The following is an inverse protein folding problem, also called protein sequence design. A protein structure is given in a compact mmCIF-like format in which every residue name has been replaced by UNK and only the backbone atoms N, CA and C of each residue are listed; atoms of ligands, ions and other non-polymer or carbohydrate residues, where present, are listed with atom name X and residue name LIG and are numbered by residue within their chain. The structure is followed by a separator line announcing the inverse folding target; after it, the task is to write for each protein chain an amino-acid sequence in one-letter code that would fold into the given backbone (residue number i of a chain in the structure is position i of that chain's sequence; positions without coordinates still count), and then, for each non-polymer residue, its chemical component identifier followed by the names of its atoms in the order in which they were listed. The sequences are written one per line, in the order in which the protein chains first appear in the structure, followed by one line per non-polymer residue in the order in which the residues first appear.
data_IF_590715487091
#
_entry.id   IF_590715487091
#
_cell.length_a   1.000
_cell.length_b   1.000
_cell.length_c   1.000
_cell.angle_alpha   90.00
_cell.angle_beta   90.00
_cell.angle_gamma   90.00
#
_symmetry.space_group_name_H-M   'P 1'
#
loop_
_entity.id
_entity.type
_entity.pdbx_description
1 polymer ?
#
# COMPACT_ATOMS: atom_id res chain seq x y z
N UNK A 1 0.23 14.55 8.00
CA UNK A 1 -0.72 13.74 6.84
C UNK A 1 0.11 12.19 7.38
N UNK A 2 -0.44 11.13 7.87
CA UNK A 2 0.56 9.99 8.15
C UNK A 2 1.23 9.38 7.24
N UNK A 3 2.74 9.80 7.48
CA UNK A 3 3.69 8.66 6.87
C UNK A 3 3.56 7.62 6.36
N UNK A 4 3.57 6.68 6.97
CA UNK A 4 3.05 5.24 7.17
C UNK A 4 2.00 4.66 7.98
N UNK A 5 1.32 3.85 7.76
CA UNK A 5 0.21 2.84 8.24
C UNK A 5 0.65 1.50 8.61
N UNK A 6 0.83 1.06 9.97
CA UNK A 6 1.24 -0.28 10.58
C UNK A 6 -0.23 -0.88 11.04
N UNK A 7 0.02 -2.61 10.32
CA UNK A 7 -0.98 -3.53 10.59
C UNK A 7 -0.39 -4.56 11.72
N UNK A 8 -0.57 -4.83 12.35
CA UNK A 8 -0.34 -5.95 13.19
C UNK A 8 -1.30 -6.97 13.31
N UNK A 9 -0.97 -7.78 13.10
CA UNK A 9 -0.94 -9.23 12.14
C UNK A 9 -0.86 -10.39 13.27
N UNK A 10 -1.91 -11.37 13.49
CA UNK A 10 -1.94 -12.35 14.35
C UNK A 10 -1.80 -13.93 13.48
N UNK A 11 -1.45 -14.93 13.87
CA UNK A 11 -1.58 -15.94 13.06
C UNK A 11 0.01 -16.60 12.24
N UNK A 12 -0.16 -17.35 11.85
CA UNK A 12 0.66 -17.05 10.65
C UNK A 12 1.24 -16.19 9.45
N UNK A 13 2.51 -16.01 9.54
CA UNK A 13 3.36 -14.73 9.01
C UNK A 13 3.10 -14.93 7.48
N UNK A 14 3.08 -15.91 6.75
CA UNK A 14 3.39 -16.35 5.79
C UNK A 14 1.72 -15.85 4.91
N UNK A 15 0.34 -16.60 5.79
CA UNK A 15 -0.40 -16.20 5.52
C UNK A 15 -0.82 -14.96 5.87
N UNK A 16 -0.53 -14.29 7.03
CA UNK A 16 -0.79 -12.64 7.14
C UNK A 16 -0.34 -12.18 5.94
N UNK A 17 0.99 -12.41 5.35
CA UNK A 17 1.74 -11.74 4.00
C UNK A 17 0.75 -11.96 2.64
N UNK A 18 0.15 -13.15 2.62
CA UNK A 18 -0.40 -13.76 1.70
C UNK A 18 -1.70 -12.62 1.60
N UNK A 19 -2.21 -12.58 2.46
CA UNK A 19 -3.31 -11.78 2.76
C UNK A 19 -3.66 -10.24 2.08
N UNK A 20 -2.29 -9.46 2.45
CA UNK A 20 -2.19 -8.26 2.06
C UNK A 20 -1.29 -8.20 1.14
N UNK A 21 -1.06 -9.43 0.10
CA UNK A 21 -0.52 -9.13 -1.22
C UNK A 21 -1.86 -9.53 -1.81
N UNK A 22 -2.94 -10.04 -1.51
CA UNK A 22 -4.40 -10.24 -2.20
C UNK A 22 -5.17 -8.84 -2.09
N UNK A 23 -4.94 -8.33 -1.09
CA UNK A 23 -5.75 -7.11 -0.38
C UNK A 23 -4.93 -5.64 -1.69
N UNK A 24 -3.91 -5.80 -2.02
CA UNK A 24 -2.87 -5.09 -2.95
C UNK A 24 -3.36 -5.38 -4.08
N UNK A 25 -3.78 -6.78 -4.63
CA UNK A 25 -3.75 -7.06 -5.80
C UNK A 25 -5.57 -7.21 -6.10
N UNK A 26 -6.78 -6.98 -5.00
CA UNK A 26 -8.02 -6.67 -5.57
C UNK A 26 -8.06 -5.36 -5.69
N UNK A 27 -7.10 -4.70 -5.41
CA UNK A 27 -6.73 -3.15 -5.17
C UNK A 27 -6.32 -2.63 -6.67
N UNK A 28 -6.10 -3.84 -7.58
CA UNK A 28 -5.38 -3.35 -9.04
C UNK A 28 -3.70 -2.85 -9.00
N UNK A 29 -3.26 -3.43 -7.83
CA UNK A 29 -1.32 -2.91 -7.65
C UNK A 29 -1.04 -4.14 -8.44
N UNK A 30 0.07 -4.34 -8.89
CA UNK A 30 1.07 -5.49 -9.34
C UNK A 30 2.02 -5.78 -8.20
N UNK A 31 1.92 -6.66 -7.47
CA UNK A 31 2.58 -6.61 -6.11
C UNK A 31 3.89 -7.14 -7.02
N UNK A 32 5.04 -6.76 -6.14
CA UNK A 32 6.45 -7.83 -6.62
C UNK A 32 7.06 -7.66 -4.71
N UNK A 33 8.32 -8.49 -4.89
CA UNK A 33 8.89 -8.71 -3.51
C UNK A 33 9.97 -7.73 -3.37
N UNK A 34 10.37 -6.97 -2.92
CA UNK A 34 11.40 -6.55 -2.73
C UNK A 34 12.71 -7.26 -2.45
N UNK A 35 14.19 -6.81 -2.50
CA UNK A 35 15.37 -7.56 -1.90
C UNK A 35 15.31 -7.78 -0.65
N UNK A 36 14.89 -6.91 0.06
CA UNK A 36 14.55 -6.94 1.69
C UNK A 36 13.24 -7.71 1.78
N UNK A 37 12.62 -8.28 1.38
CA UNK A 37 11.24 -9.18 1.59
C UNK A 37 10.28 -8.14 1.72
N UNK A 38 10.04 -7.49 1.91
CA UNK A 38 8.71 -6.24 1.73
C UNK A 38 7.88 -6.52 0.36
N UNK A 39 7.14 -5.75 -0.28
CA UNK A 39 6.69 -5.90 -1.42
C UNK A 39 6.70 -4.24 -1.74
N UNK A 40 6.61 -4.41 -2.88
CA UNK A 40 6.33 -3.27 -3.91
C UNK A 40 5.39 -2.93 -5.01
N UNK A 41 4.38 -2.03 -4.47
CA UNK A 41 2.83 -2.31 -5.02
C UNK A 41 2.77 -1.08 -6.04
N UNK A 42 2.33 -1.45 -6.92
CA UNK A 42 2.59 -0.30 -8.35
C UNK A 42 0.52 -0.45 -9.43
N UNK A 43 0.56 0.50 -9.14
CA UNK A 43 -1.08 0.52 -9.72
C UNK A 43 -0.78 1.98 -10.85
N UNK A 44 -1.35 2.03 -11.65
CA UNK A 44 -1.38 3.00 -12.99
C UNK A 44 -0.51 2.25 -13.87
N UNK A 45 -0.78 3.52 -15.23
CA UNK A 45 -0.48 2.85 -16.88
C UNK A 45 0.42 3.97 -16.84
N UNK A 46 1.84 3.77 -16.92
CA UNK A 46 2.76 4.44 -18.46
C UNK A 46 2.01 4.36 -19.85
N UNK A 47 1.13 3.86 -20.05
CA UNK A 47 0.91 3.22 -21.29
C UNK A 47 -0.56 3.10 -22.02
N UNK A 48 -1.61 2.94 -21.02
CA UNK A 48 -3.29 2.50 -20.47
C UNK A 48 -4.00 3.66 -20.43
N UNK A 49 -3.98 5.09 -21.25
CA UNK A 49 -4.71 5.61 -20.91
C UNK A 49 -5.79 5.93 -22.00
N UNK A 50 -5.62 4.73 -22.66
CA UNK A 50 -6.82 4.64 -24.24
C UNK A 50 -7.99 4.25 -23.48
N UNK A 51 -8.75 5.07 -23.34
CA UNK A 51 -10.63 5.21 -23.50
C UNK A 51 -11.18 6.07 -22.17
N UNK A 52 -11.13 7.38 -22.70
CA UNK A 52 -11.88 8.25 -22.37
C UNK A 52 -11.58 9.68 -22.46
N UNK A 53 -11.86 10.30 -23.32
CA UNK A 53 -11.69 11.52 -24.14
C UNK A 53 -11.58 13.14 -23.39
N UNK A 54 -11.37 12.79 -22.26
CA UNK A 54 -11.47 14.33 -21.19
C UNK A 54 -10.60 14.62 -19.99
N UNK A 55 -9.27 13.09 -19.82
CA UNK A 55 -8.20 13.42 -19.16
C UNK A 55 -6.75 13.50 -19.56
N UNK A 56 -6.93 14.43 -20.50
CA UNK A 56 -5.26 14.42 -20.91
C UNK A 56 -4.36 14.92 -19.92
N UNK A 57 -4.16 14.70 -19.25
CA UNK A 57 -3.50 14.90 -17.83
C UNK A 57 -2.44 14.43 -16.93
N UNK A 58 -1.35 13.25 -17.52
CA UNK A 58 -0.15 12.91 -17.17
C UNK A 58 -0.49 11.61 -16.45
N UNK A 59 0.21 10.87 -17.16
CA UNK A 59 0.38 9.34 -16.46
C UNK A 59 0.71 9.47 -14.82
N UNK A 60 -0.16 9.06 -14.11
CA UNK A 60 -0.57 9.03 -12.81
C UNK A 60 -0.13 7.79 -12.56
N UNK A 61 0.96 7.11 -11.57
CA UNK A 61 1.77 6.00 -11.38
C UNK A 61 1.68 6.11 -9.91
N UNK A 62 0.86 5.28 -9.34
CA UNK A 62 0.80 5.11 -7.78
C UNK A 62 2.08 3.84 -7.49
N UNK A 63 2.78 3.91 -6.98
CA UNK A 63 3.64 3.32 -6.13
C UNK A 63 3.72 3.19 -4.58
N UNK A 64 3.36 2.19 -3.86
CA UNK A 64 3.72 2.04 -2.58
C UNK A 64 4.66 1.01 -1.97
N UNK A 65 5.13 0.70 -1.08
CA UNK A 65 6.06 0.05 -0.25
C UNK A 65 5.07 -0.78 0.69
N UNK A 66 5.13 -1.92 1.17
CA UNK A 66 5.10 -2.56 2.47
C UNK A 66 6.12 -3.29 3.07
N UNK A 67 6.62 -2.79 4.04
CA UNK A 67 7.65 -3.50 4.44
C UNK A 67 7.00 -4.55 5.73
N UNK A 68 7.60 -5.77 6.05
CA UNK A 68 7.20 -6.47 7.02
C UNK A 68 8.24 -6.64 8.13
N UNK A 69 7.82 -6.50 9.16
CA UNK A 69 8.68 -6.20 10.40
C UNK A 69 8.37 -7.37 11.20
N UNK A 70 8.70 -8.00 12.75
CA UNK A 70 8.32 -8.31 13.48
C UNK A 70 8.29 -7.43 14.86
N UNK A 71 6.99 -7.49 15.42
CA UNK A 71 7.18 -6.69 17.24
C UNK A 71 8.10 -8.00 18.09
N UNK A 72 7.65 -6.83 19.27
CA UNK A 72 8.31 -7.92 20.68
C UNK A 72 7.75 -8.78 21.25
N UNK A 73 5.98 -8.56 20.58
CA UNK A 73 5.57 -9.88 20.86
C UNK A 73 5.34 -10.68 19.80
N UNK A 74 6.09 -10.92 18.82
CA UNK A 74 6.22 -12.38 17.93
C UNK A 74 5.06 -11.60 16.65
N UNK A 75 4.59 -10.93 17.20
CA UNK A 75 3.31 -10.68 15.94
C UNK A 75 3.81 -10.21 14.28
N UNK A 76 3.45 -10.24 13.10
CA UNK A 76 3.81 -9.91 12.01
C UNK A 76 3.25 -8.29 11.76
N UNK A 77 4.56 -7.22 11.63
CA UNK A 77 3.68 -5.94 11.05
C UNK A 77 3.80 -5.94 9.99
N UNK A 78 2.61 -5.36 8.83
CA UNK A 78 2.95 -4.89 7.72
C UNK A 78 2.77 -3.32 7.60
N UNK A 79 3.89 -2.91 7.39
CA UNK A 79 3.72 -1.22 7.41
C UNK A 79 3.80 -0.77 5.89
N UNK A 80 2.82 0.17 5.50
CA UNK A 80 2.15 0.68 4.09
C UNK A 80 3.08 2.05 4.30
N UNK A 81 3.93 2.18 3.92
CA UNK A 81 4.88 3.47 3.34
C UNK A 81 4.11 4.26 2.17
N UNK A 82 4.03 5.41 2.49
CA UNK A 82 3.68 6.49 1.58
C UNK A 82 4.65 6.92 0.51
N UNK A 83 6.21 6.94 1.33
CA UNK A 83 7.03 7.91 0.89
C UNK A 83 8.09 6.84 0.58
N UNK A 84 8.52 6.44 -1.09
CA UNK A 84 10.04 5.69 -1.27
C UNK A 84 11.57 6.79 -0.75
N UNK A 85 11.76 6.52 -0.02
CA UNK A 85 13.14 7.22 0.45
C UNK A 85 13.60 7.43 -1.34
N UNK A 86 13.60 8.59 -1.78
CA UNK A 86 13.97 9.75 -2.66
C UNK A 86 13.30 9.76 -4.02
N UNK A 87 12.45 10.78 -3.96
CA UNK A 87 12.44 11.46 -5.13
C UNK A 87 11.16 11.26 -5.99
N UNK A 88 10.29 10.26 -5.57
CA UNK A 88 9.07 10.10 -6.49
C UNK A 88 7.89 10.97 -6.59
N UNK A 89 7.80 11.64 -5.43
CA UNK A 89 6.57 12.53 -5.90
C UNK A 89 6.63 13.12 -6.69
N UNK A 90 7.02 13.35 -8.37
CA UNK A 90 7.04 14.23 -8.99
C UNK A 90 5.49 14.75 -9.88
N UNK A 91 4.63 14.63 -8.90
CA UNK A 91 3.41 15.38 -9.08
C UNK A 91 3.28 16.61 -8.19
N UNK A 92 3.47 17.62 -8.07
CA UNK A 92 3.01 19.15 -7.55
C UNK A 92 1.94 19.00 -6.06
N UNK A 93 1.33 19.85 -6.06
CA UNK A 93 0.35 19.81 -4.45
C UNK A 93 -0.69 18.61 -5.62
N UNK A 94 -1.23 18.96 -6.31
CA UNK A 94 -2.03 17.82 -7.05
C UNK A 94 -1.80 16.57 -6.45
N UNK A 95 -0.63 16.23 -7.04
CA UNK A 95 -0.03 14.87 -7.28
C UNK A 95 -0.20 14.56 -5.22
N UNK A 96 -0.32 15.39 -4.92
CA UNK A 96 0.38 15.15 -3.19
C UNK A 96 -0.87 14.67 -2.42
N UNK A 97 -2.06 15.63 -2.80
CA UNK A 97 -3.57 15.48 -2.47
C UNK A 97 -4.14 13.84 -3.18
N UNK A 98 -3.95 13.72 -4.23
CA UNK A 98 -4.38 12.38 -4.99
C UNK A 98 -3.41 11.00 -4.58
N UNK A 99 -2.08 10.90 -3.54
CA UNK A 99 -1.46 10.14 -3.11
C UNK A 99 -1.66 9.72 -1.83
N UNK A 100 -1.88 11.27 -1.21
CA UNK A 100 -2.87 10.96 0.47
C UNK A 100 -4.29 9.95 -0.07
N UNK A 101 -5.10 10.34 -0.94
CA UNK A 101 -6.63 9.21 -1.12
C UNK A 101 -6.03 8.26 -1.18
N UNK A 102 -5.46 7.79 -2.38
CA UNK A 102 -5.10 6.55 -2.73
C UNK A 102 -4.35 5.82 -1.78
N UNK A 103 -3.82 6.36 -0.64
CA UNK A 103 -2.99 5.93 0.59
C UNK A 103 -4.02 5.48 1.59
N UNK A 104 -4.57 6.43 1.98
CA UNK A 104 -5.83 6.22 2.61
C UNK A 104 -7.03 4.72 2.85
N UNK A 105 -7.44 4.88 0.98
CA UNK A 105 -7.85 4.04 0.37
C UNK A 105 -7.16 2.40 0.84
N UNK A 106 -6.15 2.69 0.05
CA UNK A 106 -4.94 1.60 0.10
C UNK A 106 -5.57 0.98 1.40
N UNK A 107 -5.45 1.36 2.37
CA UNK A 107 -4.56 1.18 3.87
C UNK A 107 -6.06 0.98 4.49
N UNK A 108 -7.53 1.13 4.06
CA UNK A 108 -8.49 1.09 4.16
C UNK A 108 -9.05 -0.44 3.70
N UNK A 109 -8.69 -0.50 2.50
CA UNK A 109 -9.01 -1.60 1.45
C UNK A 109 -7.94 -2.97 2.61
N UNK A 110 -6.75 -2.71 2.68
CA UNK A 110 -6.00 -3.21 3.55
C UNK A 110 -6.61 -4.18 5.25
N UNK A 111 -6.81 -3.04 5.61
CA UNK A 111 -7.92 -3.39 6.83
C UNK A 111 -9.18 -4.17 6.50
N UNK A 112 -9.99 -3.82 5.22
CA UNK A 112 -10.76 -4.30 4.82
C UNK A 112 -10.62 -5.82 4.93
N UNK A 113 -9.96 -6.14 4.43
CA UNK A 113 -9.61 -7.51 4.24
C UNK A 113 -9.14 -8.62 5.19
N UNK A 114 -7.88 -7.55 6.28
CA UNK A 114 -7.37 -8.82 7.41
C UNK A 114 -8.48 -8.33 8.43
N UNK A 115 -9.24 -7.47 8.95
CA UNK A 115 -10.61 -7.56 9.95
C UNK A 115 -11.39 -8.58 9.42
N UNK A 116 -12.13 -8.73 8.49
CA UNK A 116 -13.23 -10.13 8.31
C UNK A 116 -11.84 -11.65 8.50
N UNK A 117 -11.22 -11.30 8.18
CA UNK A 117 -10.16 -12.84 8.41
C UNK A 117 -9.83 -12.64 9.74
N UNK A 118 -10.00 -12.03 10.59
CA UNK A 118 -10.28 -12.06 11.95
C UNK A 118 -8.73 -12.06 12.53
N UNK A 119 -7.67 -12.01 11.79
CA UNK A 119 -5.95 -11.17 12.24
C UNK A 119 -5.63 -9.55 12.09
N UNK A 120 -6.41 -8.87 12.04
CA UNK A 120 -5.79 -7.84 12.38
C UNK A 120 -5.91 -7.70 13.70
N UNK A 121 -4.93 -7.66 14.54
CA UNK A 121 -4.86 -7.42 16.40
C UNK A 121 -5.11 -5.70 16.03
N UNK A 122 -4.31 -4.86 15.41
CA UNK A 122 -4.60 -3.41 15.96
C UNK A 122 -3.81 -2.47 14.16
N UNK A 123 -4.05 -1.46 14.38
CA UNK A 123 -3.94 -1.02 13.13
C UNK A 123 -3.17 0.92 13.50
N UNK A 124 -2.39 0.97 13.19
CA UNK A 124 -1.73 2.19 13.52
C UNK A 124 -1.41 3.15 12.81
N UNK A 125 -1.81 4.66 12.20
CA UNK A 125 -1.32 5.47 11.26
C UNK A 125 0.00 6.21 12.08
N UNK A 126 0.76 6.38 11.66
CA UNK A 126 1.91 6.65 11.88
C UNK A 126 2.27 8.46 11.18
N UNK A 127 2.62 9.37 11.74
CA UNK A 127 2.79 10.68 11.31
C UNK A 127 3.48 11.59 10.87
#
# INVERSE_FOLDING_TARGET
MASAHDFFLLGDHEAAKQLVVSALASEGFVVTSTPTGGLLAKRGSAASTFWLGAFAGKNFQLTFLVDFMVDQQGRLVARLNRNMAGGALKGGAIGAAKTDTAFQETANAIAAALHPAGILADSISQK
#
